data_IF_034037257756
#
_entry.id   IF_034037257756
#
_cell.length_a   1.000
_cell.length_b   1.000
_cell.length_c   1.000
_cell.angle_alpha   90.00
_cell.angle_beta   90.00
_cell.angle_gamma   90.00
#
_symmetry.space_group_name_H-M   'P 1'
#
loop_
_entity.id
_entity.type
_entity.pdbx_description
1 polymer ?
#
# COMPACT_ATOMS: atom_id res chain seq x y z
N UNK A 1 3.66 5.32 6.11
CA UNK A 1 2.42 4.49 5.98
C UNK A 1 2.28 5.49 4.40
N UNK A 2 1.72 4.98 3.58
CA UNK A 2 1.07 5.40 2.02
C UNK A 2 -0.52 5.88 2.21
N UNK A 3 -0.98 6.48 1.44
CA UNK A 3 -2.28 7.23 1.59
C UNK A 3 -2.84 6.86 -0.14
N UNK A 4 -3.86 6.21 -0.40
CA UNK A 4 -4.34 6.10 -2.34
C UNK A 4 -5.47 6.28 -2.50
N UNK A 5 -5.86 6.99 -1.34
CA UNK A 5 -7.03 6.96 -1.85
C UNK A 5 -7.53 8.77 -2.92
N UNK A 6 -6.59 9.57 -2.83
CA UNK A 6 -6.51 10.52 -3.41
C UNK A 6 -6.15 10.67 -4.94
N UNK A 7 -5.20 9.13 -5.76
CA UNK A 7 -5.37 8.83 -6.78
C UNK A 7 -6.50 8.68 -7.61
N UNK A 8 -7.35 9.74 -8.49
CA UNK A 8 -8.71 9.83 -8.45
C UNK A 8 -8.67 9.30 -10.11
N UNK A 9 -7.04 9.39 -10.81
CA UNK A 9 -7.57 8.28 -11.79
C UNK A 9 -6.10 7.43 -12.43
N UNK A 10 -6.29 6.24 -12.30
CA UNK A 10 -5.77 5.16 -12.76
C UNK A 10 -4.71 5.39 -13.54
N UNK A 11 -3.34 6.44 -12.81
CA UNK A 11 -1.94 6.76 -13.65
C UNK A 11 -1.33 5.37 -13.43
N UNK A 12 -1.36 4.30 -14.38
CA UNK A 12 -0.37 3.06 -14.33
C UNK A 12 1.05 3.29 -13.44
N UNK A 13 1.43 4.26 -14.19
CA UNK A 13 2.98 4.72 -13.88
C UNK A 13 2.95 4.84 -12.73
N UNK A 14 1.90 5.71 -11.43
CA UNK A 14 2.05 6.08 -10.27
C UNK A 14 2.17 4.72 -9.12
N UNK A 15 1.27 3.90 -9.96
CA UNK A 15 0.72 2.15 -8.89
C UNK A 15 2.71 1.66 -9.55
N UNK A 16 3.45 1.76 -10.81
CA UNK A 16 4.41 1.11 -10.64
C UNK A 16 5.41 1.05 -10.02
N UNK A 17 5.50 2.65 -9.74
CA UNK A 17 6.62 4.11 -9.00
C UNK A 17 6.58 3.63 -7.65
N UNK A 18 5.50 3.13 -7.07
CA UNK A 18 4.75 2.81 -5.80
C UNK A 18 5.31 1.58 -5.55
N UNK A 19 5.23 0.70 -6.16
CA UNK A 19 5.55 -1.28 -6.12
C UNK A 19 6.87 -1.16 -5.79
N UNK A 20 8.08 -0.38 -6.61
CA UNK A 20 9.01 -0.39 -6.21
C UNK A 20 9.75 0.45 -5.45
N UNK A 21 9.17 1.46 -4.65
CA UNK A 21 9.28 1.96 -3.31
C UNK A 21 9.00 1.10 -2.42
N UNK A 22 7.79 0.83 -2.70
CA UNK A 22 7.88 -0.52 -1.22
C UNK A 22 8.78 -1.64 -1.36
N UNK A 23 9.03 -2.05 -2.64
CA UNK A 23 10.30 -3.41 -2.81
C UNK A 23 11.61 -2.45 -2.10
N UNK A 24 12.05 -1.37 -2.41
CA UNK A 24 12.80 -0.79 -1.38
C UNK A 24 12.94 -0.76 0.20
N UNK A 25 11.37 -0.34 0.39
CA UNK A 25 11.60 -0.66 1.76
C UNK A 25 11.85 -1.63 2.66
N UNK A 26 11.18 -3.01 1.85
CA UNK A 26 11.23 -4.51 1.73
C UNK A 26 12.59 -4.72 2.11
N UNK A 27 13.58 -4.34 1.24
CA UNK A 27 15.30 -4.28 1.37
C UNK A 27 16.18 -3.59 2.18
N UNK A 28 15.46 -2.46 2.96
CA UNK A 28 15.92 -1.88 3.58
C UNK A 28 15.40 -2.37 5.31
N UNK A 29 14.73 -3.22 5.16
CA UNK A 29 14.14 -3.56 6.46
C UNK A 29 12.89 -2.92 7.07
N UNK A 30 12.26 -2.10 6.44
CA UNK A 30 11.44 -1.40 6.40
C UNK A 30 10.16 -1.72 6.45
N UNK A 31 9.04 -2.09 7.49
CA UNK A 31 7.44 -2.44 7.28
C UNK A 31 6.99 -1.19 6.77
N UNK A 32 6.53 -0.81 5.58
CA UNK A 32 5.62 -0.36 4.77
C UNK A 32 4.35 -0.70 5.08
N UNK A 33 3.41 -0.01 5.01
CA UNK A 33 1.87 -0.21 5.31
C UNK A 33 0.94 0.86 3.93
N UNK A 34 0.07 0.02 3.52
CA UNK A 34 -0.93 1.06 2.86
C UNK A 34 -2.23 1.53 3.19
N UNK A 35 -2.97 2.62 2.44
CA UNK A 35 -4.12 2.21 3.18
C UNK A 35 -5.65 3.32 1.69
N UNK A 36 -6.72 2.84 1.69
CA UNK A 36 -7.18 3.50 0.87
C UNK A 36 -6.40 3.14 -0.89
N UNK A 37 -6.62 1.79 -0.65
CA UNK A 37 -6.68 0.97 -2.37
C UNK A 37 -8.19 0.92 -2.93
N UNK A 38 -8.51 1.62 -4.08
CA UNK A 38 -9.85 1.90 -4.58
C UNK A 38 -9.61 0.50 -5.72
N UNK A 39 -10.71 -0.41 -5.64
CA UNK A 39 -10.67 -1.43 -6.83
C UNK A 39 -9.83 -1.21 -7.97
N UNK A 40 -10.73 0.11 -8.73
CA UNK A 40 -9.34 -0.05 -9.82
C UNK A 40 -8.01 -0.25 -9.40
N UNK A 41 -7.53 0.93 -8.59
CA UNK A 41 -6.48 0.79 -8.19
C UNK A 41 -5.46 -1.17 -8.05
N UNK A 42 -6.82 -1.52 -7.33
CA UNK A 42 -5.98 -3.26 -7.07
C UNK A 42 -6.03 -4.11 -8.46
N UNK A 43 -7.34 -3.44 -8.86
CA UNK A 43 -7.48 -4.04 -10.35
C UNK A 43 -6.24 -4.13 -11.62
N UNK A 44 -5.74 -2.61 -11.48
CA UNK A 44 -4.50 -2.55 -11.96
C UNK A 44 -3.13 -3.17 -11.50
N UNK A 45 -3.18 -3.11 -10.32
CA UNK A 45 -1.90 -3.84 -9.65
C UNK A 45 -2.18 -5.28 -10.11
N UNK A 46 -2.70 -5.73 -10.27
CA UNK A 46 -3.50 -7.43 -10.56
C UNK A 46 -2.71 -7.42 -12.27
N UNK A 47 -3.00 -7.04 -12.84
CA UNK A 47 -3.13 -6.73 -14.43
C UNK A 47 -1.93 -6.47 -14.80
N UNK A 48 -0.90 -5.65 -14.04
CA UNK A 48 0.55 -5.50 -13.97
C UNK A 48 1.35 -6.39 -13.71
N UNK A 49 0.88 -7.22 -13.05
CA UNK A 49 1.12 -8.84 -12.37
C UNK A 49 2.03 -8.25 -10.92
N UNK A 50 1.76 -6.81 -10.32
CA UNK A 50 2.36 -6.26 -9.21
C UNK A 50 1.72 -7.40 -7.53
N UNK A 51 2.42 -8.30 -6.97
CA UNK A 51 2.18 -8.42 -5.82
C UNK A 51 2.47 -7.97 -4.76
N UNK A 52 1.55 -7.55 -4.14
CA UNK A 52 2.16 -6.73 -2.84
C UNK A 52 1.67 -7.49 -1.31
N UNK A 53 1.63 -9.15 -1.69
CA UNK A 53 1.20 -9.56 -0.62
C UNK A 53 2.24 -9.85 0.93
N UNK A 54 3.10 -9.17 0.83
CA UNK A 54 4.07 -8.36 1.77
C UNK A 54 3.60 -7.55 2.89
N UNK A 55 2.77 -6.77 1.89
CA UNK A 55 2.60 -5.20 2.24
C UNK A 55 1.32 -5.05 3.17
N UNK A 56 1.31 -4.42 4.04
CA UNK A 56 -0.35 -4.47 4.93
C UNK A 56 -0.86 -3.80 4.15
N UNK A 57 -2.10 -3.77 3.84
CA UNK A 57 -3.38 -2.76 3.18
C UNK A 57 -4.12 -3.15 3.83
N UNK A 58 -5.04 -1.38 4.33
CA UNK A 58 -6.24 -1.12 4.90
C UNK A 58 -6.97 -0.87 3.98
N UNK A 59 -8.13 -0.92 4.75
CA UNK A 59 -9.15 -0.18 3.83
C UNK A 59 -9.28 1.64 4.26
N UNK A 60 -9.08 1.70 5.13
CA UNK A 60 -9.03 3.00 6.19
C UNK A 60 -7.56 3.46 6.50
N UNK A 61 -7.54 4.64 6.78
CA UNK A 61 -6.15 5.50 7.40
C UNK A 61 -6.52 4.74 9.30
N UNK A 62 -8.02 5.04 9.33
CA UNK A 62 -8.18 5.07 10.79
C UNK A 62 -7.66 3.47 11.27
N UNK A 63 -7.82 2.28 10.27
CA UNK A 63 -7.80 1.08 10.50
C UNK A 63 -6.30 0.98 10.47
N UNK A 64 -5.10 1.07 9.79
CA UNK A 64 -4.10 1.52 10.00
C UNK A 64 -3.29 1.95 10.75
N UNK A 65 -3.66 2.93 11.62
CA UNK A 65 -3.32 3.50 12.78
C UNK A 65 -3.47 2.65 14.06
N UNK A 66 -5.21 2.06 13.94
CA UNK A 66 -5.16 1.22 15.40
C UNK A 66 -4.59 -0.59 14.61
N UNK A 67 -3.95 -0.77 13.83
CA UNK A 67 -3.39 -1.77 13.65
C UNK A 67 -1.61 -1.43 14.65
N UNK A 68 -1.17 -0.09 13.86
CA UNK A 68 -0.08 0.23 14.40
C UNK A 68 0.16 0.82 15.73
N UNK A 69 -0.49 1.52 16.47
CA UNK A 69 -1.50 1.03 17.90
C UNK A 69 -1.12 0.19 18.68
N UNK A 70 -2.22 -1.27 18.68
CA UNK A 70 -2.28 -2.38 18.42
C UNK A 70 -0.79 -2.96 19.04
N UNK A 71 -0.12 -2.69 17.55
CA UNK A 71 1.27 -3.54 17.96
C UNK A 71 2.47 -2.48 18.08
N UNK A 72 2.38 -1.48 19.13
CA UNK A 72 3.25 -1.35 19.87
C UNK A 72 2.60 -1.06 20.94
N UNK A 73 1.74 -1.43 21.72
CA UNK A 73 1.20 -1.87 23.05
C UNK A 73 1.37 -3.00 23.99
N UNK A 74 1.85 -4.09 22.70
CA UNK A 74 2.38 -5.51 23.23
C UNK A 74 4.12 -4.92 22.73
#
# INVERSE_FOLDING_TARGET
MVVLSGLETTDTFVVQQLYYLFKTFSLLGIQAMTSGISPAIAQTMVNLGLSFGKIKSFATPKQALAHTREKNAA
#
